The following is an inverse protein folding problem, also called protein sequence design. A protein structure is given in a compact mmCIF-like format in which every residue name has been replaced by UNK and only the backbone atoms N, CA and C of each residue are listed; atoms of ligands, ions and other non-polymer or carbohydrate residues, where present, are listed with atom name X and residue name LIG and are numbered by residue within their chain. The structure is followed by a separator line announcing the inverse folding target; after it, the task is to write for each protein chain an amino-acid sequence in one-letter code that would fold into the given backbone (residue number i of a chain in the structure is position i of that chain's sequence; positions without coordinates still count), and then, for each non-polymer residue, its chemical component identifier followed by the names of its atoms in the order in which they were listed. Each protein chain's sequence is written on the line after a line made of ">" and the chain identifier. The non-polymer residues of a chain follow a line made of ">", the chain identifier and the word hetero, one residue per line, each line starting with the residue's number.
data_IF_952721305751
#
_entry.id   IF_952721305751
#
_cell.length_a   1.000
_cell.length_b   1.000
_cell.length_c   1.000
_cell.angle_alpha   90.00
_cell.angle_beta   90.00
_cell.angle_gamma   90.00
#
_symmetry.space_group_name_H-M   'P 1'
#
loop_
_entity.id
_entity.type
_entity.pdbx_description
1 polymer ?
#
# COMPACT_ATOMS: atom_id res chain seq x y z
N UNK A 1 3.55 -11.22 3.54
CA UNK A 1 4.73 -11.21 4.58
C UNK A 1 4.97 -12.30 4.72
N UNK A 2 6.55 -12.93 5.06
CA UNK A 2 6.76 -13.84 5.63
C UNK A 2 6.11 -14.69 6.78
N UNK A 3 5.73 -15.78 7.26
CA UNK A 3 4.64 -15.86 8.84
C UNK A 3 5.00 -17.78 8.76
N UNK A 4 5.79 -18.20 9.76
CA UNK A 4 6.17 -19.63 9.71
C UNK A 4 7.07 -20.29 8.74
N UNK A 5 6.40 -21.02 8.25
CA UNK A 5 7.12 -21.88 6.89
C UNK A 5 6.49 -21.17 5.64
N UNK A 6 5.84 -20.07 5.34
CA UNK A 6 5.07 -19.21 4.22
C UNK A 6 5.21 -18.20 4.17
N UNK A 7 3.63 -17.71 3.44
CA UNK A 7 3.71 -16.09 3.40
C UNK A 7 2.02 -16.07 3.48
N UNK A 8 1.58 -15.39 4.28
CA UNK A 8 0.27 -14.69 4.23
C UNK A 8 0.07 -13.58 3.79
N UNK A 9 -1.08 -13.43 2.95
CA UNK A 9 -1.17 -12.18 1.89
C UNK A 9 -2.54 -11.82 2.74
N UNK A 10 -2.68 -10.25 2.96
CA UNK A 10 -3.98 -9.74 3.48
C UNK A 10 -4.31 -8.37 1.98
N UNK A 11 -5.63 -8.35 2.06
CA UNK A 11 -5.89 -8.13 0.99
C UNK A 11 -7.29 -7.58 0.93
N UNK A 12 -7.97 -6.39 0.40
CA UNK A 12 -9.02 -6.32 0.27
C UNK A 12 -10.10 -6.81 0.22
N UNK A 13 -11.33 -7.03 0.80
CA UNK A 13 -12.32 -7.92 0.23
C UNK A 13 -13.80 -6.88 0.14
N UNK A 14 -14.52 -7.07 -1.29
CA UNK A 14 -15.79 -6.83 -0.93
C UNK A 14 -16.99 -7.32 -1.52
N UNK A 15 -17.75 -7.99 0.09
CA UNK A 15 -18.49 -9.08 -0.35
C UNK A 15 -19.83 -9.04 0.73
N UNK A 16 -20.64 -10.08 0.63
CA UNK A 16 -22.13 -9.76 0.88
C UNK A 16 -21.86 -10.08 2.55
N UNK A 17 -20.65 -11.00 3.13
CA UNK A 17 -20.64 -11.46 4.29
C UNK A 17 -20.00 -9.97 5.50
N UNK A 18 -20.01 -9.02 5.13
CA UNK A 18 -19.68 -8.06 6.29
C UNK A 18 -20.03 -7.96 7.54
N UNK A 19 -20.00 -8.04 8.55
CA UNK A 19 -20.19 -8.18 10.09
C UNK A 19 -20.72 -6.55 9.93
N UNK A 20 -20.28 -5.35 9.93
CA UNK A 20 -20.99 -4.12 9.45
C UNK A 20 -21.35 -3.98 7.97
N UNK A 21 -22.49 -4.05 8.17
CA UNK A 21 -24.05 -4.08 7.44
C UNK A 21 -23.36 -1.98 6.40
N UNK A 22 -23.22 -1.30 7.15
CA UNK A 22 -22.13 0.11 6.70
C UNK A 22 -20.98 -0.06 6.14
N UNK A 23 -20.38 -1.14 6.46
CA UNK A 23 -18.95 -0.74 6.06
C UNK A 23 -18.67 -1.11 4.50
N UNK A 24 -17.94 -0.81 3.90
CA UNK A 24 -17.71 -0.34 2.26
C UNK A 24 -16.32 -0.98 2.22
N UNK A 25 -16.20 -1.80 3.02
CA UNK A 25 -14.80 -2.72 2.59
C UNK A 25 -14.45 -3.55 3.93
N UNK A 26 -13.59 -4.84 3.81
CA UNK A 26 -13.20 -5.61 4.83
C UNK A 26 -11.50 -6.24 4.57
N UNK A 27 -10.98 -6.29 5.68
CA UNK A 27 -9.24 -7.13 5.36
C UNK A 27 -9.72 -8.56 5.51
N UNK A 28 -8.92 -9.37 4.37
CA UNK A 28 -9.06 -10.85 4.72
C UNK A 28 -7.74 -10.84 4.26
N UNK A 29 -7.55 -12.64 4.47
CA UNK A 29 -6.40 -13.61 4.32
C UNK A 29 -6.22 -14.40 3.47
N UNK A 30 -5.37 -14.48 2.90
CA UNK A 30 -5.01 -16.07 2.22
C UNK A 30 -3.34 -16.45 2.56
N UNK A 31 -3.46 -17.46 2.45
CA UNK A 31 -1.84 -18.68 2.83
C UNK A 31 -1.28 -19.19 1.88
N UNK A 32 0.00 -18.94 1.74
CA UNK A 32 0.73 -20.42 1.18
C UNK A 32 1.92 -20.80 1.23
N UNK A 33 2.43 -21.85 0.98
CA UNK A 33 3.75 -22.36 1.53
C UNK A 33 4.38 -21.82 0.28
N UNK A 34 4.25 -21.86 -0.94
CA UNK A 34 5.37 -21.60 -1.67
C UNK A 34 5.50 -20.28 -2.39
N UNK A 35 4.28 -19.34 -2.29
CA UNK A 35 4.07 -18.32 -2.68
C UNK A 35 3.59 -18.36 -4.26
N UNK A 36 3.07 -19.44 -4.28
CA UNK A 36 2.70 -19.68 -6.07
C UNK A 36 0.81 -20.03 -5.81
N UNK A 37 0.56 -20.96 -4.81
CA UNK A 37 -0.78 -21.35 -4.51
C UNK A 37 -0.92 -20.85 -3.85
N UNK A 38 -2.44 -20.26 -3.39
CA UNK A 38 -2.80 -19.29 -2.33
C UNK A 38 -4.15 -19.79 -1.86
N UNK A 39 -4.25 -20.07 -0.70
CA UNK A 39 -5.59 -20.82 -0.10
C UNK A 39 -5.98 -19.37 0.73
N UNK A 40 -7.17 -19.03 0.18
CA UNK A 40 -8.10 -18.26 1.33
C UNK A 40 -8.23 -19.10 2.67
N UNK A 41 -8.07 -18.13 3.33
CA UNK A 41 -8.14 -18.59 5.38
C UNK A 41 -9.98 -18.13 5.13
N UNK A 42 -10.61 -18.67 6.05
CA UNK A 42 -11.81 -18.65 6.93
C UNK A 42 -11.88 -17.53 7.91
N UNK A 43 -12.73 -16.60 7.30
CA UNK A 43 -13.10 -15.22 8.41
C UNK A 43 -12.38 -13.99 7.93
N UNK A 44 -12.82 -12.99 8.67
CA UNK A 44 -12.05 -11.55 8.40
C UNK A 44 -11.48 -11.05 9.45
N UNK A 45 -10.44 -10.62 8.81
CA UNK A 45 -9.34 -10.16 9.72
C UNK A 45 -9.88 -8.48 10.37
N UNK A 46 -10.41 -7.65 9.43
CA UNK A 46 -10.69 -6.39 10.23
C UNK A 46 -11.87 -6.41 9.38
N UNK A 47 -12.72 -5.46 9.78
CA UNK A 47 -13.76 -4.91 9.32
C UNK A 47 -14.09 -3.50 9.39
N UNK A 48 -14.02 -1.92 8.74
CA UNK A 48 -14.46 -0.55 9.23
C UNK A 48 -15.27 -0.54 10.03
N UNK A 49 -14.58 0.50 11.09
CA UNK A 49 -15.01 1.17 12.03
C UNK A 49 -14.45 1.77 13.07
N UNK A 50 -14.72 2.21 13.63
CA UNK A 50 -14.25 3.12 14.56
C UNK A 50 -13.52 4.66 14.57
N UNK A 51 -12.62 4.89 14.98
CA UNK A 51 -12.09 6.80 14.79
C UNK A 51 -11.51 6.90 13.37
N UNK A 52 -11.81 7.39 12.62
CA UNK A 52 -10.59 7.23 11.27
C UNK A 52 -10.56 6.36 10.33
N UNK A 53 -12.17 5.40 11.03
CA UNK A 53 -11.93 4.15 9.44
C UNK A 53 -13.63 4.00 9.69
N UNK A 54 -14.51 4.70 10.12
CA UNK A 54 -15.68 4.28 10.40
C UNK A 54 -16.74 3.67 9.21
N UNK A 55 -16.20 4.00 8.01
CA UNK A 55 -16.76 3.67 6.79
C UNK A 55 -16.34 2.70 5.77
N UNK A 56 -15.07 2.95 5.03
CA UNK A 56 -13.99 2.43 4.48
C UNK A 56 -12.67 1.68 5.14
N UNK A 57 -11.80 0.70 5.01
CA UNK A 57 -10.54 0.36 5.36
C UNK A 57 -10.06 -0.54 4.02
N UNK A 58 -9.03 -0.18 3.59
CA UNK A 58 -8.13 -0.45 2.42
C UNK A 58 -6.21 -0.57 2.82
N UNK A 59 -6.03 -1.05 1.70
CA UNK A 59 -4.26 -1.11 1.72
C UNK A 59 -3.23 -1.50 3.36
N UNK A 60 -3.76 -2.62 3.38
CA UNK A 60 -3.29 -3.17 4.19
C UNK A 60 -1.45 -3.61 4.92
N UNK A 61 -0.71 -2.93 5.59
CA UNK A 61 0.47 -3.81 5.63
C UNK A 61 0.45 -4.09 6.82
N UNK A 62 1.46 -5.30 7.45
CA UNK A 62 1.63 -5.84 8.23
C UNK A 62 2.86 -5.83 8.74
N UNK A 63 3.50 -4.95 9.98
CA UNK A 63 4.99 -5.75 10.48
C UNK A 63 4.52 -6.21 11.50
N UNK A 64 5.47 -7.08 11.90
CA UNK A 64 5.93 -8.13 13.01
C UNK A 64 6.49 -6.63 13.92
N UNK A 65 6.26 -7.41 15.22
CA UNK A 65 6.68 -6.14 16.54
C UNK A 65 7.53 -7.13 17.46
N UNK A 66 8.34 -6.43 17.92
CA UNK A 66 9.55 -6.98 19.02
C UNK A 66 9.40 -8.35 19.82
N UNK A 67 7.84 -7.70 20.41
CA UNK A 67 7.26 -8.92 21.29
C UNK A 67 6.51 -10.38 20.71
N UNK A 68 6.88 -10.81 20.10
CA UNK A 68 6.33 -11.92 18.82
C UNK A 68 5.04 -11.59 18.20
N UNK A 69 4.47 -10.12 18.17
CA UNK A 69 3.02 -9.70 17.80
C UNK A 69 3.38 -9.26 16.47
N UNK A 70 2.30 -8.42 15.79
CA UNK A 70 2.01 -7.91 14.54
C UNK A 70 1.32 -6.98 14.92
N UNK A 71 1.84 -5.79 13.40
CA UNK A 71 0.80 -4.39 14.16
C UNK A 71 0.48 -4.50 12.50
N UNK A 72 -0.67 -3.78 11.96
CA UNK A 72 -1.38 -3.71 10.58
C UNK A 72 -1.32 -1.96 10.49
N UNK A 73 -0.80 -1.56 9.58
CA UNK A 73 -1.23 -0.33 9.49
C UNK A 73 -2.22 -0.51 8.55
N UNK A 74 -3.22 0.34 8.65
CA UNK A 74 -4.16 0.30 7.14
C UNK A 74 -4.81 1.61 7.16
N UNK A 75 -5.21 2.27 5.85
CA UNK A 75 -6.04 3.08 5.57
C UNK A 75 -7.35 3.31 5.59
N UNK A 76 -7.61 3.77 6.68
CA UNK A 76 -9.04 4.21 6.85
C UNK A 76 -9.74 5.42 6.43
N UNK A 77 -11.56 5.15 6.08
CA UNK A 77 -12.24 6.47 5.73
C UNK A 77 -13.60 7.02 6.30
N UNK A 78 -13.73 8.27 6.34
CA UNK A 78 -14.82 8.94 7.12
C UNK A 78 -15.32 9.81 6.28
N UNK A 79 -16.71 9.17 5.84
CA UNK A 79 -17.62 10.12 5.29
C UNK A 79 -18.15 11.09 6.50
N UNK A 80 -17.61 12.54 5.74
CA UNK A 80 -17.56 13.66 6.58
C UNK A 80 -18.91 14.38 6.29
N UNK A 81 -20.11 15.38 7.49
CA UNK A 81 -21.09 15.56 7.56
C UNK A 81 -21.44 16.30 6.22
N UNK A 82 -20.45 16.97 5.35
CA UNK A 82 -20.62 17.65 4.01
C UNK A 82 -20.67 16.56 2.92
N UNK A 83 -20.72 15.81 3.32
CA UNK A 83 -20.77 14.85 2.11
C UNK A 83 -19.44 13.99 1.71
N UNK A 84 -18.44 14.70 1.83
CA UNK A 84 -16.59 14.39 1.20
C UNK A 84 -16.17 13.09 1.92
N UNK A 85 -15.05 12.27 1.90
CA UNK A 85 -14.31 11.58 2.96
C UNK A 85 -13.32 11.74 3.06
N UNK A 86 -12.85 11.56 3.94
CA UNK A 86 -11.16 12.02 4.58
C UNK A 86 -10.75 10.57 4.65
N UNK A 87 -9.46 10.53 4.71
CA UNK A 87 -8.59 9.51 5.23
C UNK A 87 -7.43 9.67 6.39
N UNK A 88 -7.27 8.47 7.19
CA UNK A 88 -6.07 8.37 7.92
C UNK A 88 -5.32 7.12 7.68
N UNK A 89 -4.46 7.27 8.44
CA UNK A 89 -3.59 5.75 8.58
C UNK A 89 -4.29 5.38 10.22
N UNK A 90 -4.80 4.24 10.57
CA UNK A 90 -4.98 3.67 11.53
C UNK A 90 -4.03 2.24 11.93
N UNK A 91 -4.68 1.51 12.98
CA UNK A 91 -4.05 0.24 12.94
C UNK A 91 -4.81 -0.87 13.81
N UNK A 92 -4.12 -1.92 13.80
CA UNK A 92 -4.36 -2.78 14.76
C UNK A 92 -3.50 -3.62 15.46
N UNK A 93 -3.47 -5.00 16.37
CA UNK A 93 -2.96 -5.37 16.77
C UNK A 93 -2.91 -6.96 17.23
N UNK A 94 -2.37 -7.99 16.58
CA UNK A 94 -2.56 -9.46 16.52
C UNK A 94 -1.19 -10.97 16.88
N UNK A 95 -1.93 -11.25 17.64
CA UNK A 95 -0.58 -12.54 18.56
C UNK A 95 -0.27 -13.62 17.36
N UNK A 96 -1.29 -13.39 16.27
CA UNK A 96 -1.13 -14.97 15.40
C UNK A 96 -1.50 -14.31 13.76
N UNK A 97 -1.66 -13.57 13.57
CA UNK A 97 -1.88 -12.37 12.06
C UNK A 97 -3.09 -13.04 11.92
N UNK A 98 -4.14 -13.50 12.73
CA UNK A 98 -5.64 -14.42 12.26
C UNK A 98 -6.63 -13.48 12.95
N UNK A 99 -6.34 -13.02 14.18
CA UNK A 99 -7.33 -12.38 15.16
C UNK A 99 -6.52 -10.98 15.13
N UNK A 100 -7.59 -9.84 14.84
CA UNK A 100 -6.86 -8.20 14.96
C UNK A 100 -7.81 -7.62 15.91
N UNK A 101 -7.07 -7.08 16.41
CA UNK A 101 -7.83 -5.76 17.46
C UNK A 101 -7.49 -4.57 17.42
N UNK A 102 -8.34 -3.07 17.25
CA UNK A 102 -8.17 -2.07 16.56
C UNK A 102 -7.40 -1.59 17.89
N UNK A 103 -6.55 -0.74 17.23
CA UNK A 103 -5.51 0.35 18.19
C UNK A 103 -6.80 1.38 18.52
N UNK A 104 -6.95 2.20 19.66
CA UNK A 104 -7.30 3.31 19.88
C UNK A 104 -6.60 4.66 19.13
N UNK A 105 -7.46 5.34 18.37
CA UNK A 105 -6.49 6.84 17.33
C UNK A 105 -6.18 6.37 15.90
N UNK A 106 -5.89 7.57 15.74
CA UNK A 106 -5.60 7.88 14.33
C UNK A 106 -3.50 7.80 14.56
N UNK A 107 -2.97 6.95 13.32
CA UNK A 107 -1.61 6.81 13.27
C UNK A 107 -0.78 7.81 12.80
N UNK A 108 -1.85 8.27 11.16
CA UNK A 108 -1.08 9.68 10.26
C UNK A 108 -2.84 10.25 10.13
N UNK A 109 -2.67 11.54 10.45
CA UNK A 109 -3.90 12.58 10.08
C UNK A 109 -3.57 13.91 10.00
N UNK A 110 -4.16 14.50 9.16
CA UNK A 110 -3.87 15.93 8.86
C UNK A 110 -5.26 16.81 8.52
N UNK A 111 -5.03 17.98 8.52
CA UNK A 111 -6.24 18.46 8.88
C UNK A 111 -6.91 18.73 6.83
N UNK A 112 -6.01 18.92 6.29
CA UNK A 112 -6.52 19.47 4.98
C UNK A 112 -5.87 18.64 3.70
N UNK A 113 -5.36 17.70 4.57
CA UNK A 113 -4.39 15.97 3.69
C UNK A 113 -5.22 14.96 4.11
N UNK A 114 -5.85 14.08 3.11
CA UNK A 114 -6.02 12.71 3.34
C UNK A 114 -4.35 11.72 3.06
N UNK A 115 -4.36 10.74 4.37
CA UNK A 115 -2.84 9.87 4.20
C UNK A 115 -3.47 8.68 3.50
N UNK A 116 -3.12 7.86 3.15
CA UNK A 116 -3.69 6.54 2.39
C UNK A 116 -2.38 5.40 2.27
N UNK A 117 -2.76 3.84 1.58
CA UNK A 117 -1.56 3.09 1.41
C UNK A 117 -0.88 3.45 2.02
N UNK A 118 -1.05 2.55 3.59
CA UNK A 118 0.42 2.97 4.20
C UNK A 118 1.59 1.94 3.63
N UNK A 119 3.05 2.25 3.90
CA UNK A 119 3.95 1.00 4.11
C UNK A 119 4.58 1.51 5.17
N UNK A 120 4.93 0.25 6.07
CA UNK A 120 5.92 0.98 7.13
C UNK A 120 7.46 0.32 7.66
N UNK A 121 8.12 0.83 7.94
CA UNK A 121 9.47 0.20 7.81
C UNK A 121 10.11 0.38 9.03
N UNK A 122 10.69 -0.78 9.69
CA UNK A 122 11.93 -0.16 10.91
C UNK A 122 12.90 0.59 10.45
N UNK A 123 13.27 1.51 11.22
CA UNK A 123 14.81 2.46 10.68
C UNK A 123 15.78 1.24 11.84
N UNK A 124 17.31 1.40 11.32
CA UNK A 124 18.05 1.10 12.08
C UNK A 124 18.45 2.37 13.34
N UNK A 125 18.12 1.49 14.26
CA UNK A 125 18.94 2.55 15.64
C UNK A 125 20.10 3.29 15.46
N UNK A 126 20.16 4.54 15.25
CA UNK A 126 21.62 5.41 15.85
C UNK A 126 21.59 5.35 17.27
N UNK A 127 23.10 5.17 17.30
CA UNK A 127 23.73 4.67 18.38
C UNK A 127 23.45 5.44 19.74
N UNK A 128 22.37 5.39 20.55
CA UNK A 128 22.09 6.03 22.19
C UNK A 128 20.93 6.42 21.86
N UNK A 129 19.67 5.86 21.04
CA UNK A 129 18.33 6.09 21.20
C UNK A 129 17.26 4.42 21.85
N UNK A 130 16.90 4.60 22.69
CA UNK A 130 16.59 3.32 22.85
C UNK A 130 15.16 2.21 22.55
N UNK A 131 14.56 2.53 21.41
CA UNK A 131 13.76 2.32 20.96
C UNK A 131 13.40 2.25 19.49
N UNK A 132 12.74 1.31 19.16
CA UNK A 132 12.46 1.00 17.42
C UNK A 132 12.17 2.11 16.85
N UNK A 133 12.95 2.84 15.71
CA UNK A 133 11.69 3.97 15.00
C UNK A 133 11.52 3.61 13.68
N UNK A 134 10.14 3.94 13.21
CA UNK A 134 9.44 3.53 12.38
C UNK A 134 10.26 4.78 11.10
N UNK A 135 9.69 3.98 10.05
CA UNK A 135 9.18 5.30 8.69
C UNK A 135 8.14 4.25 8.24
N UNK A 136 6.93 5.38 8.04
CA UNK A 136 6.06 5.13 7.50
C UNK A 136 5.70 5.60 5.81
N UNK A 137 5.95 4.90 4.84
CA UNK A 137 5.48 5.94 3.51
C UNK A 137 3.90 5.80 3.22
N UNK A 138 3.25 7.13 2.59
CA UNK A 138 2.33 6.79 2.97
C UNK A 138 1.39 7.52 1.20
N UNK A 139 0.46 7.19 0.81
CA UNK A 139 0.01 8.47 -0.22
C UNK A 139 -0.79 9.91 0.56
N UNK A 140 -0.22 10.64 0.00
CA UNK A 140 -0.78 12.17 0.47
C UNK A 140 -1.89 12.67 -0.71
N UNK A 141 -2.94 13.05 -0.35
CA UNK A 141 -4.05 13.82 -0.93
C UNK A 141 -4.32 14.90 -0.37
N UNK A 142 -4.80 16.20 -1.32
CA UNK A 142 -5.14 17.45 -0.39
C UNK A 142 -6.73 17.08 -0.15
N UNK A 143 -6.96 17.22 1.10
CA UNK A 143 -8.46 17.57 1.56
C UNK A 143 -9.26 18.49 1.92
N UNK A 144 -10.17 19.16 1.56
CA UNK A 144 -10.80 18.07 0.33
C UNK A 144 -10.41 17.59 -0.74
N UNK A 145 -10.44 16.42 -1.06
CA UNK A 145 -10.03 16.03 -2.76
C UNK A 145 -11.29 16.99 -3.84
N UNK A 146 -10.85 17.66 -4.80
CA UNK A 146 -11.46 18.04 -5.83
C UNK A 146 -11.26 17.44 -7.18
N UNK A 147 -12.39 17.15 -7.74
CA UNK A 147 -12.16 16.72 -8.93
C UNK A 147 -11.20 17.65 -10.03
N UNK A 148 -10.12 17.13 -10.36
CA UNK A 148 -9.00 18.09 -11.29
C UNK A 148 -9.23 17.45 -12.77
N UNK A 149 -9.22 18.67 -13.37
CA UNK A 149 -9.21 18.49 -14.91
C UNK A 149 -8.30 17.30 -15.28
N UNK A 150 -8.12 16.38 -16.61
CA UNK A 150 -7.24 15.63 -17.17
C UNK A 150 -5.98 16.18 -16.71
N UNK A 151 -5.16 16.15 -16.78
CA UNK A 151 -3.49 16.67 -16.77
C UNK A 151 -3.09 17.28 -15.88
N UNK A 152 -4.06 18.03 -14.74
CA UNK A 152 -3.70 18.90 -13.60
C UNK A 152 -3.17 18.36 -12.79
N UNK A 153 -1.56 18.54 -12.07
CA UNK A 153 -1.19 17.73 -10.74
C UNK A 153 -1.78 18.86 -9.61
N UNK A 154 -2.21 17.93 -8.64
CA UNK A 154 -2.76 18.18 -7.90
C UNK A 154 -2.41 17.83 -5.82
N UNK A 155 -1.26 17.53 -6.50
CA UNK A 155 -0.09 17.20 -5.11
C UNK A 155 -0.80 16.12 -4.96
N UNK A 156 -1.22 14.97 -5.45
CA UNK A 156 -1.05 13.23 -4.90
C UNK A 156 0.14 12.79 -5.37
N UNK A 157 0.85 13.05 -3.51
CA UNK A 157 2.05 12.54 -3.44
C UNK A 157 2.16 11.44 -2.70
N UNK A 158 3.56 10.93 -3.09
CA UNK A 158 3.82 10.27 -1.77
C UNK A 158 4.65 10.90 -0.49
N UNK A 159 4.33 10.70 0.73
CA UNK A 159 5.22 11.13 1.39
C UNK A 159 5.54 10.34 2.82
N UNK A 160 6.50 10.84 3.29
CA UNK A 160 7.19 9.70 4.78
C UNK A 160 6.87 10.41 6.27
N UNK A 161 6.74 10.02 6.90
CA UNK A 161 6.49 10.39 8.58
C UNK A 161 7.34 9.45 9.70
N UNK A 162 8.18 9.82 10.54
CA UNK A 162 8.52 9.13 11.55
C UNK A 162 7.77 8.55 12.84
N UNK A 163 8.35 7.71 13.55
CA UNK A 163 7.62 7.48 15.23
C UNK A 163 8.59 6.95 15.72
N UNK A 164 8.47 7.42 17.02
CA UNK A 164 9.48 6.41 17.79
C UNK A 164 8.77 5.06 18.52
N UNK A 165 7.51 5.07 18.56
CA UNK A 165 6.83 4.34 19.27
C UNK A 165 5.37 2.96 17.94
N UNK A 166 5.58 3.68 17.05
CA UNK A 166 5.22 3.18 15.69
C UNK A 166 3.06 3.96 15.70
N UNK A 167 2.96 4.46 16.70
CA UNK A 167 1.30 4.78 17.03
C UNK A 167 1.59 6.38 16.96
N UNK A 168 2.32 7.37 17.24
CA UNK A 168 2.35 8.77 16.89
C UNK A 168 3.62 8.69 15.96
N UNK A 169 2.62 9.04 14.56
CA UNK A 169 3.64 9.56 13.30
C UNK A 169 3.85 11.44 12.78
N UNK A 170 4.89 11.56 12.75
CA UNK A 170 5.33 12.83 12.92
C UNK A 170 6.02 13.52 11.10
N UNK A 171 5.45 14.27 9.79
CA UNK A 171 5.91 14.07 8.91
C UNK A 171 7.05 14.51 8.66
N UNK A 172 8.13 13.56 7.86
CA UNK A 172 9.26 14.33 6.84
C UNK A 172 9.00 15.21 6.03
N UNK A 173 9.49 16.45 6.35
CA UNK A 173 9.82 17.64 5.54
C UNK A 173 9.82 17.12 3.91
N UNK A 174 9.71 17.55 3.03
CA UNK A 174 9.12 17.01 1.45
C UNK A 174 8.80 15.89 1.07
N UNK A 175 8.51 16.06 -0.26
CA UNK A 175 7.92 14.69 -1.03
C UNK A 175 8.71 13.71 -1.50
N UNK A 176 8.35 12.26 -1.56
CA UNK A 176 9.10 11.72 -2.06
C UNK A 176 8.76 10.91 -2.93
N UNK A 177 7.96 11.07 -3.38
CA UNK A 177 7.65 10.89 -4.88
C UNK A 177 6.63 11.74 -5.63
N UNK A 178 7.03 12.64 -6.17
CA UNK A 178 5.74 13.74 -6.61
C UNK A 178 5.30 13.02 -8.03
N UNK A 179 3.94 13.35 -7.87
CA UNK A 179 3.47 13.53 -9.26
C UNK A 179 3.60 14.33 -10.39
N UNK A 180 4.27 14.08 -11.08
CA UNK A 180 5.06 15.14 -11.71
C UNK A 180 5.30 14.54 -13.54
N UNK A 181 4.78 13.22 -13.69
CA UNK A 181 5.23 12.56 -15.18
C UNK A 181 3.40 12.50 -15.95
N UNK A 182 3.88 12.30 -17.06
CA UNK A 182 2.21 12.27 -18.07
C UNK A 182 1.38 11.15 -17.28
N UNK A 183 2.46 10.13 -17.21
CA UNK A 183 1.67 8.52 -16.64
C UNK A 183 1.68 8.04 -15.44
N UNK A 184 1.46 9.61 -14.79
CA UNK A 184 0.88 9.27 -13.60
C UNK A 184 0.00 10.55 -13.16
N UNK A 185 -0.29 11.43 -14.21
CA UNK A 185 -0.74 12.76 -14.05
C UNK A 185 -1.98 13.06 -13.24
N UNK A 186 -2.83 11.62 -12.80
CA UNK A 186 -3.84 11.31 -12.00
C UNK A 186 -3.31 11.35 -10.56
N UNK A 187 -2.53 10.51 -10.18
CA UNK A 187 -2.02 10.46 -9.03
C UNK A 187 -0.36 9.26 -8.98
N UNK A 188 0.11 9.81 -7.68
CA UNK A 188 1.33 8.48 -7.40
C UNK A 188 0.51 7.62 -6.39
N UNK A 189 0.36 6.13 -6.07
CA UNK A 189 0.00 5.82 -4.71
C UNK A 189 0.54 4.85 -4.67
N UNK A 190 -0.27 4.11 -3.28
CA UNK A 190 0.47 3.13 -2.82
C UNK A 190 1.75 2.16 -2.95
N UNK A 191 2.86 3.22 -2.05
CA UNK A 191 3.87 2.60 -2.23
C UNK A 191 4.46 1.23 -1.46
N UNK A 192 5.22 0.13 -2.24
CA UNK A 192 5.94 -1.05 -1.79
C UNK A 192 7.66 -0.44 -1.33
N UNK A 193 7.73 -0.83 -0.09
CA UNK A 193 9.27 -0.10 0.09
C UNK A 193 9.98 -1.41 0.23
N UNK A 194 11.48 -1.77 0.18
CA UNK A 194 12.41 -2.27 0.14
C UNK A 194 13.59 -1.68 0.57
N UNK A 195 14.20 -2.21 1.78
CA UNK A 195 15.45 -2.12 2.40
C UNK A 195 16.24 -2.99 0.86
N UNK A 196 17.27 -2.47 0.53
CA UNK A 196 18.58 -3.80 -0.48
C UNK A 196 19.75 -3.97 0.68
N UNK A 197 20.02 -5.50 0.60
CA UNK A 197 21.18 -5.77 1.28
C UNK A 197 22.61 -5.31 1.29
N UNK A 198 22.86 -4.47 0.03
CA UNK A 198 23.86 -3.73 0.34
C UNK A 198 23.76 -2.80 0.26
N UNK A 199 23.13 -1.84 0.06
CA UNK A 199 22.97 0.03 0.79
C UNK A 199 21.18 0.17 0.18
N UNK A 200 20.72 1.51 0.56
CA UNK A 200 19.55 1.98 0.04
C UNK A 200 18.07 1.30 -0.08
N UNK A 201 17.95 1.86 -0.72
CA UNK A 201 15.98 1.27 -0.74
C UNK A 201 15.15 1.62 -2.56
N UNK A 202 14.68 0.32 -2.59
CA UNK A 202 13.62 0.49 -3.78
C UNK A 202 12.21 0.76 -3.75
N UNK A 203 11.59 1.50 -4.13
CA UNK A 203 10.09 2.05 -3.90
C UNK A 203 9.31 1.37 -5.28
N UNK A 204 8.73 0.20 -5.34
CA UNK A 204 7.19 0.09 -6.36
C UNK A 204 6.14 1.21 -6.14
N UNK A 205 5.71 1.56 -7.22
CA UNK A 205 4.45 2.56 -6.74
C UNK A 205 3.61 2.47 -7.75
N UNK A 206 2.16 2.94 -7.58
CA UNK A 206 1.34 2.84 -8.80
C UNK A 206 1.15 4.48 -9.02
N UNK A 207 1.11 4.40 -10.75
CA UNK A 207 1.19 5.84 -11.00
C UNK A 207 -0.15 5.36 -12.09
N UNK A 208 -1.21 6.55 -11.85
CA UNK A 208 -2.41 6.19 -12.35
C UNK A 208 -2.66 7.45 -13.89
N UNK A 209 -3.06 7.35 -14.64
CA UNK A 209 -3.90 8.40 -15.26
C UNK A 209 -5.78 8.17 -15.76
N UNK A 210 -6.05 9.33 -15.96
CA UNK A 210 -7.99 9.19 -15.84
C UNK A 210 -7.66 8.64 -17.29
N UNK A 211 -8.58 8.03 -17.23
CA UNK A 211 -9.01 6.68 -18.87
C UNK A 211 -10.46 7.12 -18.92
N UNK A 212 -11.29 8.05 -19.01
CA UNK A 212 -12.55 8.63 -19.41
C UNK A 212 -13.62 7.30 -20.88
N UNK A 213 -12.46 6.88 -21.21
CA UNK A 213 -12.96 5.86 -22.44
C UNK A 213 -13.09 4.38 -21.48
N UNK A 214 -13.05 3.93 -20.07
CA UNK A 214 -13.11 2.94 -19.67
C UNK A 214 -14.54 2.92 -19.04
N UNK A 215 -15.42 1.76 -19.91
CA UNK A 215 -16.90 1.89 -19.28
C UNK A 215 -17.02 1.71 -17.97
N UNK A 216 -16.01 0.71 -17.20
CA UNK A 216 -16.34 -0.14 -15.96
C UNK A 216 -15.12 -0.24 -14.60
N UNK A 217 -15.32 0.19 -13.74
CA UNK A 217 -14.37 -0.77 -12.75
C UNK A 217 -13.71 0.57 -12.47
N UNK A 218 -12.25 0.63 -13.05
CA UNK A 218 -11.20 1.90 -12.59
C UNK A 218 -11.75 3.10 -13.66
N UNK A 219 -11.64 3.93 -13.27
CA UNK A 219 -11.98 5.73 -13.39
C UNK A 219 -10.06 5.99 -14.30
N UNK A 220 -9.33 4.98 -14.03
CA UNK A 220 -8.03 5.38 -14.29
C UNK A 220 -7.39 4.09 -15.15
N UNK A 221 -6.24 4.43 -16.09
CA UNK A 221 -5.45 3.63 -16.07
C UNK A 221 -4.17 3.53 -14.89
N UNK A 222 -3.89 2.46 -14.43
CA UNK A 222 -2.74 2.15 -13.35
C UNK A 222 -1.72 1.51 -14.12
N UNK A 223 -0.25 1.94 -13.53
CA UNK A 223 0.79 0.66 -14.15
C UNK A 223 1.41 1.10 -12.94
N UNK A 224 2.62 0.06 -12.88
CA UNK A 224 3.60 -0.10 -11.15
C UNK A 224 5.17 0.64 -12.04
N UNK A 225 5.39 1.69 -11.77
CA UNK A 225 6.76 2.22 -11.52
C UNK A 225 7.36 2.21 -10.66
N UNK A 226 8.85 2.46 -10.59
CA UNK A 226 10.01 2.19 -9.92
C UNK A 226 10.73 3.13 -9.43
N UNK A 227 11.69 3.42 -8.22
CA UNK A 227 12.63 4.28 -7.46
C UNK A 227 13.65 3.85 -6.89
N UNK A 228 15.01 4.63 -6.74
CA UNK A 228 15.85 4.12 -5.87
C UNK A 228 16.45 5.60 -4.97
N UNK A 229 16.05 5.09 -3.94
CA UNK A 229 16.88 6.16 -2.63
C UNK A 229 18.12 5.79 -1.95
N UNK A 230 19.05 6.38 -1.73
CA UNK A 230 20.51 5.80 -0.93
C UNK A 230 19.58 6.05 0.62
N UNK A 231 19.04 7.20 0.85
CA UNK A 231 18.27 7.18 2.16
C UNK A 231 17.32 7.59 3.01
N UNK A 232 16.21 7.26 2.13
CA UNK A 232 15.05 6.98 2.13
C UNK A 232 14.24 7.64 1.92
N UNK A 233 15.06 9.05 1.50
CA UNK A 233 14.37 10.56 1.62
C UNK A 233 14.12 11.17 -0.10
N UNK A 234 15.41 11.06 -0.40
CA UNK A 234 15.70 11.47 -1.81
C UNK A 234 15.53 10.32 -2.42
N UNK A 235 14.74 10.32 -3.44
CA UNK A 235 13.90 9.16 -4.43
C UNK A 235 14.17 9.66 -6.00
N UNK A 236 14.76 8.83 -6.78
CA UNK A 236 15.46 8.84 -8.17
C UNK A 236 14.43 7.73 -8.52
N UNK A 237 13.27 8.31 -9.12
CA UNK A 237 12.51 7.66 -10.24
C UNK A 237 13.29 7.28 -11.45
N UNK A 238 12.68 5.81 -11.74
CA UNK A 238 13.40 4.77 -13.23
C UNK A 238 12.68 5.35 -14.05
N UNK A 239 13.28 5.54 -15.39
CA UNK A 239 12.88 5.94 -16.60
C UNK A 239 11.48 5.21 -16.99
N UNK A 240 11.69 4.01 -16.82
CA UNK A 240 10.40 2.84 -17.39
C UNK A 240 9.69 2.44 -16.84
N UNK A 241 8.60 1.57 -17.04
CA UNK A 241 7.41 1.30 -16.64
C UNK A 241 7.94 0.03 -16.11
N UNK A 242 8.25 0.00 -14.66
CA UNK A 242 8.33 -1.55 -14.30
C UNK A 242 7.66 -2.75 -14.53
N UNK A 243 6.22 -2.37 -14.50
CA UNK A 243 5.01 -3.22 -14.94
C UNK A 243 3.83 -2.31 -15.47
N UNK A 244 3.43 -2.92 -16.45
CA UNK A 244 2.25 -1.92 -17.39
C UNK A 244 1.01 -2.99 -17.48
N UNK A 245 -0.24 -1.78 -17.70
CA UNK A 245 -1.66 -2.57 -17.62
C UNK A 245 -1.52 -3.19 -19.14
N UNK A 246 -2.69 -3.75 -19.19
CA UNK A 246 -2.81 -4.48 -20.85
C UNK A 246 -2.66 -6.06 -20.95
N UNK A 247 -2.38 -6.52 -19.90
CA UNK A 247 -2.58 -8.11 -20.11
C UNK A 247 -4.05 -8.36 -19.41
N UNK A 248 -4.41 -9.72 -19.72
CA UNK A 248 -5.78 -10.41 -20.31
C UNK A 248 -6.24 -9.92 -18.35
N UNK A 249 -5.90 -9.64 -17.59
CA UNK A 249 -6.45 -9.58 -16.48
C UNK A 249 -6.33 -8.30 -15.44
N UNK A 250 -5.57 -7.35 -15.89
CA UNK A 250 -5.06 -5.86 -15.50
C UNK A 250 -5.38 -5.44 -16.84
N UNK A 251 -5.98 -5.17 -18.05
CA UNK A 251 -6.27 -4.37 -19.26
C UNK A 251 -6.20 -3.20 -18.86
N UNK A 252 -6.81 -2.72 -17.77
CA UNK A 252 -7.42 -1.24 -17.50
C UNK A 252 -6.01 -0.93 -16.27
N UNK A 253 -5.40 -1.91 -15.60
CA UNK A 253 -4.76 -1.08 -14.02
C UNK A 253 -4.27 -2.21 -13.37
N UNK A 254 -3.27 -2.07 -13.21
CA UNK A 254 -2.17 -2.94 -12.29
C UNK A 254 -1.74 -1.75 -11.25
N UNK A 255 -1.87 -1.83 -10.09
CA UNK A 255 -2.09 -1.01 -9.20
C UNK A 255 -1.20 -1.66 -7.54
N UNK A 256 -0.78 -0.62 -6.32
CA UNK A 256 -0.76 -1.32 -5.01
C UNK A 256 -0.30 -2.84 -5.02
N UNK A 257 1.29 -2.28 -5.69
CA UNK A 257 2.05 -3.99 -5.54
C UNK A 257 2.37 -4.32 -4.32
N UNK A 258 2.71 -5.06 -3.77
CA UNK A 258 3.33 -6.00 -2.74
C UNK A 258 4.42 -7.19 -3.35
N UNK A 259 5.81 -7.05 -2.61
CA UNK A 259 6.62 -7.62 -3.16
C UNK A 259 7.08 -8.56 -2.12
N UNK A 260 7.56 -9.79 -2.92
CA UNK A 260 8.24 -11.34 -1.92
C UNK A 260 9.24 -11.78 -2.52
N UNK A 261 10.07 -12.06 -1.70
CA UNK A 261 11.33 -12.85 -2.02
C UNK A 261 10.49 -14.52 -2.26
N UNK A 262 11.20 -15.32 -3.08
CA UNK A 262 11.17 -16.35 -3.30
C UNK A 262 12.56 -17.46 -2.87
N UNK A 263 11.91 -18.57 -2.88
CA UNK A 263 13.26 -19.60 -2.18
C UNK A 263 14.11 -19.27 -3.41
N UNK A 264 13.64 -19.57 -4.23
CA UNK A 264 14.86 -19.40 -6.11
C UNK A 264 15.55 -18.35 -6.16
N UNK A 265 15.48 -17.24 -5.22
CA UNK A 265 15.93 -15.95 -5.36
C UNK A 265 15.09 -14.84 -6.33
N UNK A 266 14.59 -15.49 -7.12
CA UNK A 266 13.63 -14.20 -7.53
C UNK A 266 12.99 -13.57 -6.57
N UNK A 267 12.01 -12.17 -7.35
CA UNK A 267 11.16 -11.79 -6.52
C UNK A 267 9.28 -11.78 -6.89
N UNK A 268 8.51 -11.92 -6.38
CA UNK A 268 7.20 -11.43 -7.34
C UNK A 268 6.79 -10.67 -6.28
N UNK A 269 6.14 -9.70 -7.08
CA UNK A 269 5.10 -8.93 -6.77
C UNK A 269 3.42 -9.10 -7.21
N UNK A 270 2.67 -9.19 -6.30
CA UNK A 270 1.51 -9.09 -6.25
C UNK A 270 1.34 -7.81 -6.49
N UNK A 271 -0.79 -7.67 -7.25
CA UNK A 271 -0.63 -6.47 -7.43
C UNK A 271 -2.31 -6.46 -7.46
N UNK A 272 -2.67 -5.26 -7.40
CA UNK A 272 -4.41 -5.58 -7.73
C UNK A 272 -4.38 -4.80 -9.06
N UNK A 273 -5.54 -5.85 -10.26
CA UNK A 273 -5.81 -6.32 -11.43
C UNK A 273 -7.06 -5.89 -11.69
N UNK A 274 -7.34 -4.87 -12.61
CA UNK A 274 -8.66 -4.73 -13.15
C UNK A 274 -8.82 -4.73 -14.63
N UNK A 275 -9.84 -5.43 -15.29
CA UNK A 275 -9.93 -5.29 -16.53
C UNK A 275 -10.94 -4.71 -17.05
N UNK A 276 -11.02 -4.30 -18.51
CA UNK A 276 -12.20 -4.00 -18.93
C UNK A 276 -13.46 -3.84 -18.36
N UNK A 277 -13.87 -5.28 -18.49
CA UNK A 277 -15.53 -5.40 -18.05
C UNK A 277 -15.51 -4.98 -16.34
N UNK A 278 -14.70 -4.08 -15.60
CA UNK A 278 -14.55 -3.37 -14.35
C UNK A 278 -14.33 -4.62 -13.15
N UNK A 279 -13.70 -6.02 -13.44
CA UNK A 279 -13.79 -6.79 -12.68
C UNK A 279 -12.44 -6.96 -11.80
N UNK A 280 -12.04 -6.92 -10.47
CA UNK A 280 -11.17 -6.37 -9.82
C UNK A 280 -10.59 -7.89 -8.99
N UNK A 281 -9.26 -8.04 -9.07
CA UNK A 281 -8.76 -9.52 -8.78
C UNK A 281 -7.38 -8.99 -8.39
N UNK A 282 -6.14 -9.57 -7.24
CA UNK A 282 -5.19 -10.36 -7.47
C UNK A 282 -4.12 -10.77 -8.57
N UNK A 283 -3.46 -10.36 -9.04
CA UNK A 283 -3.02 -11.12 -10.10
C UNK A 283 -1.19 -11.17 -9.12
N UNK A 284 -0.48 -11.63 -10.28
CA UNK A 284 1.33 -11.56 -9.73
C UNK A 284 2.27 -11.42 -10.91
N UNK A 285 3.35 -10.93 -10.87
CA UNK A 285 4.19 -11.25 -11.94
C UNK A 285 5.31 -11.50 -10.69
N UNK A 286 7.02 -12.56 -11.73
CA UNK A 286 7.55 -12.62 -11.38
C UNK A 286 9.01 -12.44 -11.94
N UNK A 287 10.13 -11.50 -10.97
CA UNK A 287 11.44 -11.05 -11.78
C UNK A 287 11.86 -12.41 -12.77
N UNK A 288 12.86 -11.73 -13.62
CA UNK A 288 13.55 -13.03 -14.53
C UNK A 288 14.77 -13.23 -13.47
N UNK A 289 15.23 -14.78 -13.94
CA UNK A 289 16.27 -14.72 -13.29
C UNK A 289 17.65 -13.87 -13.52
N UNK A 290 18.53 -13.62 -12.94
CA UNK A 290 19.31 -12.49 -13.64
C UNK A 290 20.52 -13.33 -13.86
N UNK A 291 20.09 -13.21 -15.78
CA UNK A 291 21.47 -14.41 -16.05
C UNK A 291 22.83 -13.73 -15.69
N UNK A 292 23.39 -14.03 -14.59
CA UNK A 292 24.83 -13.59 -14.68
C UNK A 292 25.73 -12.89 -15.64
N UNK A 293 25.80 -12.00 -16.02
CA UNK A 293 26.54 -11.16 -16.94
C UNK A 293 28.18 -12.47 -16.91
N UNK A 294 28.03 -13.49 -17.89
CA UNK A 294 28.67 -14.82 -18.37
C UNK A 294 30.18 -13.42 -18.67
N UNK A 295 31.24 -14.13 -17.68
CA UNK A 295 32.76 -14.35 -18.07
C UNK A 295 33.74 -12.91 -18.08
#
# INVERSE_FOLDING_TARGET
>A
MRIGDGYRLYYHGFGPERPNPKSKGYILSAFSKDGNTWGKEPGIRIDAGGDGAEHYIWSPDVIPLADGGYRMYYEGKTEQADGKVKSAIVSALSTDGLLWEKEPGMRLVGENTSFLAPRCLYLDQESGNNGPRYRLYASSYPYPDSASAPGVFNNRNIVSATSSDGLIFELEPGVRIPQDRAQESYAVYAPEVLRLATSGYRMYYAGWVFAPEVAAGSKCHGRIFSAFSEDGLTWHKDPDICLDNGGRWDTTKASEPCVIDLDDGRFRMFYEACDKKGRWRIASATSLVSLADGS
#
